data_IF_751537691883
#
_entry.id   IF_751537691883
#
_cell.length_a   1.000
_cell.length_b   1.000
_cell.length_c   1.000
_cell.angle_alpha   90.00
_cell.angle_beta   90.00
_cell.angle_gamma   90.00
#
_symmetry.space_group_name_H-M   'P 1'
#
loop_
_entity.id
_entity.type
_entity.pdbx_description
1 polymer ?
#
# COMPACT_ATOMS: atom_id res chain seq x y z
N UNK A 1 -15.46 -1.77 2.92
CA UNK A 1 -14.32 -0.57 2.96
C UNK A 1 -12.72 -1.94 1.84
N UNK A 2 -12.63 -1.28 1.37
CA UNK A 2 -11.74 -1.85 0.25
C UNK A 2 -10.24 -2.38 0.55
N UNK A 3 -9.87 -1.57 2.10
CA UNK A 3 -8.78 -2.45 2.90
C UNK A 3 -9.06 -3.54 3.90
N UNK A 4 -10.22 -3.52 4.04
CA UNK A 4 -10.23 -5.04 5.02
C UNK A 4 -11.01 -5.86 3.81
N UNK A 5 -11.38 -5.42 2.38
CA UNK A 5 -12.12 -6.75 1.95
C UNK A 5 -10.24 -7.22 1.74
N UNK A 6 -9.21 -6.31 0.98
CA UNK A 6 -8.38 -6.48 0.56
C UNK A 6 -7.34 -7.56 1.93
N UNK A 7 -7.16 -7.10 2.90
CA UNK A 7 -6.91 -8.31 4.09
C UNK A 7 -7.46 -9.81 4.12
N UNK A 8 -9.27 -9.63 4.20
CA UNK A 8 -9.70 -10.81 3.66
C UNK A 8 -9.24 -11.97 2.86
N UNK A 9 -8.76 -10.80 1.62
CA UNK A 9 -8.00 -11.98 0.17
C UNK A 9 -6.62 -12.33 0.29
N UNK A 10 -5.92 -11.76 1.20
CA UNK A 10 -4.85 -12.50 1.47
C UNK A 10 -4.95 -13.46 2.69
N UNK A 11 -5.93 -13.29 3.59
CA UNK A 11 -6.40 -14.76 4.27
C UNK A 11 -6.79 -15.65 3.51
N UNK A 12 -7.72 -15.55 3.27
CA UNK A 12 -8.55 -16.51 1.76
C UNK A 12 -8.18 -17.22 1.06
N UNK A 13 -7.45 -16.46 -0.14
CA UNK A 13 -7.25 -16.67 -1.39
C UNK A 13 -5.73 -16.90 -1.19
N UNK A 14 -4.98 -16.29 -0.37
CA UNK A 14 -3.46 -16.27 -0.95
C UNK A 14 -2.78 -17.20 0.69
N UNK A 15 -3.75 -17.46 1.83
CA UNK A 15 -2.97 -17.95 2.84
C UNK A 15 -1.97 -17.36 3.32
N UNK A 16 -1.60 -16.22 3.04
CA UNK A 16 -0.53 -15.30 3.47
C UNK A 16 -0.78 -15.60 5.34
N UNK A 17 0.84 -15.73 6.19
CA UNK A 17 0.99 -15.55 7.64
C UNK A 17 -0.02 -14.61 8.43
N UNK A 18 0.15 -14.26 9.98
CA UNK A 18 -0.42 -13.53 9.92
C UNK A 18 0.99 -12.61 10.36
N UNK A 19 1.84 -12.98 10.31
CA UNK A 19 3.07 -11.65 10.36
C UNK A 19 2.91 -10.67 9.01
N UNK A 20 3.05 -11.65 8.08
CA UNK A 20 2.76 -11.40 6.69
C UNK A 20 1.69 -10.49 6.93
N UNK A 21 0.18 -10.47 6.78
CA UNK A 21 -0.49 -9.79 7.04
C UNK A 21 -0.73 -8.18 7.64
N UNK A 22 0.01 -8.82 9.31
CA UNK A 22 0.54 -7.57 9.80
C UNK A 22 1.25 -6.28 8.92
N UNK A 23 2.64 -7.23 8.63
CA UNK A 23 3.24 -6.43 7.86
C UNK A 23 2.45 -5.60 6.93
N UNK A 24 1.78 -6.03 5.67
CA UNK A 24 0.98 -5.42 4.58
C UNK A 24 0.21 -4.12 5.16
N UNK A 25 -0.46 -4.31 6.57
CA UNK A 25 -1.77 -3.64 7.05
C UNK A 25 -0.69 -2.48 7.37
N UNK A 26 0.32 -2.58 7.90
CA UNK A 26 1.13 -1.88 8.63
C UNK A 26 1.59 -0.82 7.74
N UNK A 27 2.33 -1.34 6.04
CA UNK A 27 2.36 -0.79 5.48
C UNK A 27 1.79 0.44 4.66
N UNK A 28 0.12 -0.17 4.40
CA UNK A 28 -0.49 0.72 3.92
C UNK A 28 -1.06 2.26 4.65
N UNK A 29 -0.93 1.27 6.23
CA UNK A 29 -1.16 2.74 7.17
C UNK A 29 -0.34 3.64 6.65
N UNK A 30 1.24 3.58 6.70
CA UNK A 30 1.78 3.72 6.98
C UNK A 30 2.15 5.16 5.85
N UNK A 31 1.62 4.39 4.46
CA UNK A 31 1.68 5.28 3.31
C UNK A 31 0.45 5.94 3.47
N UNK A 32 -1.21 5.50 3.47
CA UNK A 32 -2.26 6.33 3.93
C UNK A 32 -2.25 7.76 4.64
N UNK A 33 -0.72 7.63 6.18
CA UNK A 33 -0.44 8.62 6.59
C UNK A 33 0.11 9.33 6.24
N UNK A 34 1.22 8.96 5.62
CA UNK A 34 2.02 9.90 4.85
C UNK A 34 1.28 10.63 3.52
N UNK A 35 -0.16 10.18 2.97
CA UNK A 35 -0.39 10.79 1.91
C UNK A 35 -1.79 11.83 2.54
N UNK A 36 -1.70 11.73 3.58
CA UNK A 36 -2.98 12.98 4.47
C UNK A 36 -2.06 13.88 5.07
N UNK A 37 -0.65 13.37 5.38
CA UNK A 37 0.05 14.21 5.84
C UNK A 37 0.92 15.48 5.10
N UNK A 38 0.51 14.83 4.00
CA UNK A 38 1.84 15.51 3.09
C UNK A 38 1.04 15.98 2.02
N UNK A 39 -0.30 15.65 1.79
CA UNK A 39 -1.21 16.25 0.52
C UNK A 39 -2.34 16.41 0.50
N UNK A 40 -2.83 16.20 2.19
CA UNK A 40 -4.09 16.67 2.78
C UNK A 40 -5.33 15.40 1.55
N UNK A 41 -4.57 13.95 1.28
CA UNK A 41 -5.53 13.43 0.60
C UNK A 41 -5.70 12.05 1.31
N UNK A 42 -7.11 11.82 1.81
CA UNK A 42 -7.97 10.85 2.51
C UNK A 42 -8.13 9.80 1.82
N UNK A 43 -7.92 9.45 0.93
CA UNK A 43 -8.49 8.36 -0.12
C UNK A 43 -7.56 7.84 -0.73
N UNK A 44 -6.93 6.51 -0.15
CA UNK A 44 -6.05 5.40 -0.31
C UNK A 44 -5.85 5.30 -1.86
N UNK A 45 -7.15 4.74 -2.26
CA UNK A 45 -7.72 4.02 -3.37
C UNK A 45 -7.33 5.26 -4.38
N UNK A 46 -7.26 6.56 -4.20
CA UNK A 46 -7.23 7.33 -5.09
C UNK A 46 -5.86 8.38 -5.63
N UNK A 47 -4.78 7.51 -4.47
CA UNK A 47 -3.23 8.08 -4.32
C UNK A 47 -2.89 7.52 -6.02
N UNK A 48 -1.99 8.52 -6.14
CA UNK A 48 -1.61 8.48 -8.15
C UNK A 48 -0.10 8.22 -8.03
N UNK A 49 0.80 7.79 -8.78
CA UNK A 49 1.99 7.70 -8.64
C UNK A 49 2.73 8.88 -8.07
N UNK A 50 2.29 9.64 -7.86
CA UNK A 50 2.85 11.32 -7.96
C UNK A 50 3.11 11.21 -5.51
N UNK A 51 2.20 10.54 -5.63
CA UNK A 51 1.95 10.25 -4.17
C UNK A 51 3.34 9.03 -3.91
N UNK A 52 3.13 7.90 -4.71
CA UNK A 52 3.83 6.61 -4.11
C UNK A 52 5.63 7.24 -4.68
N UNK A 53 5.75 8.00 -5.68
CA UNK A 53 7.20 8.30 -5.44
C UNK A 53 7.82 9.50 -4.66
N UNK A 54 6.58 10.19 -4.20
CA UNK A 54 7.28 10.91 -2.92
C UNK A 54 7.62 10.06 -1.71
N UNK A 55 6.54 9.38 -1.79
CA UNK A 55 6.70 8.17 -0.38
C UNK A 55 8.34 7.41 -0.36
N UNK A 56 8.17 7.48 -1.47
CA UNK A 56 9.99 6.09 -1.65
C UNK A 56 10.93 7.32 -1.41
N UNK A 57 11.23 8.32 -2.31
CA UNK A 57 11.97 9.64 -2.00
C UNK A 57 11.97 9.76 -0.34
N UNK A 58 11.09 10.41 0.66
CA UNK A 58 11.10 9.85 2.06
C UNK A 58 11.36 8.99 2.64
N UNK A 59 11.36 7.59 2.00
CA UNK A 59 11.92 6.37 3.00
C UNK A 59 13.80 6.36 2.31
N UNK A 60 14.22 6.77 1.39
CA UNK A 60 15.34 6.51 1.14
C UNK A 60 16.04 7.48 1.72
N UNK A 61 15.59 9.09 2.10
CA UNK A 61 16.22 9.98 2.96
C UNK A 61 16.19 9.46 4.46
N UNK A 62 14.76 8.74 4.72
CA UNK A 62 15.45 8.11 6.15
C UNK A 62 15.91 7.06 6.37
N UNK A 63 16.63 6.43 5.53
CA UNK A 63 17.90 5.89 5.49
C UNK A 63 17.39 4.69 5.61
N UNK A 64 16.13 3.84 5.65
CA UNK A 64 15.62 2.65 5.18
C UNK A 64 16.82 1.80 4.00
N UNK A 65 16.43 0.76 4.00
CA UNK A 65 17.56 -0.26 3.47
C UNK A 65 16.36 -0.32 2.05
N UNK A 66 17.46 -0.53 0.78
CA UNK A 66 16.66 -0.85 -0.53
C UNK A 66 15.62 -2.14 -0.32
N UNK A 67 16.08 -2.79 1.06
CA UNK A 67 15.18 -4.49 0.47
C UNK A 67 14.30 -4.20 1.48
N UNK A 68 13.95 -3.17 2.42
CA UNK A 68 12.63 -2.46 3.14
C UNK A 68 12.06 -1.73 2.12
N UNK A 69 12.73 -1.18 1.30
CA UNK A 69 11.76 -0.08 0.65
C UNK A 69 11.10 -0.55 -0.65
N UNK A 70 11.74 -2.26 -1.25
CA UNK A 70 11.34 -2.80 -2.24
C UNK A 70 10.22 -4.01 -1.59
N UNK A 71 10.37 -4.28 -0.65
CA UNK A 71 9.07 -4.78 0.42
C UNK A 71 7.80 -3.82 0.48
N UNK A 72 7.84 -2.42 0.66
CA UNK A 72 6.64 -1.68 0.80
C UNK A 72 6.36 -1.55 -0.44
N UNK A 73 6.70 -1.11 -1.58
CA UNK A 73 6.95 -1.20 -2.87
C UNK A 73 6.23 -2.10 -2.97
N UNK A 74 6.08 -3.74 -3.12
CA UNK A 74 5.63 -4.41 -3.24
C UNK A 74 4.04 -5.00 -3.06
N UNK A 75 4.40 -4.58 -1.28
CA UNK A 75 2.77 -3.84 -0.93
C UNK A 75 1.89 -3.47 -1.54
N UNK A 76 2.50 -1.98 -2.04
CA UNK A 76 1.37 -1.20 -2.77
C UNK A 76 1.14 -1.81 -4.05
N UNK A 77 1.86 -2.28 -4.79
CA UNK A 77 1.26 -3.35 -5.59
C UNK A 77 0.54 -4.01 -5.86
N UNK A 78 0.65 -4.80 -4.67
CA UNK A 78 -0.53 -5.67 -4.54
C UNK A 78 -1.63 -5.43 -4.01
N UNK A 79 -1.84 -3.97 -3.67
CA UNK A 79 -3.09 -3.71 -3.12
C UNK A 79 -3.73 -2.90 -4.56
N UNK A 80 -2.90 -2.22 -5.03
CA UNK A 80 -3.46 -1.39 -6.20
C UNK A 80 -4.20 -2.67 -6.99
N UNK A 81 -3.11 -3.81 -7.71
CA UNK A 81 -3.52 -5.14 -8.45
C UNK A 81 -4.72 -5.30 -7.68
N UNK A 82 -5.42 -5.62 -6.82
CA UNK A 82 -6.29 -6.30 -5.69
C UNK A 82 -7.38 -4.90 -6.34
N UNK A 83 -7.24 -3.87 -6.56
CA UNK A 83 -8.26 -2.85 -6.47
C UNK A 83 -8.98 -2.99 -8.07
N UNK A 84 -7.49 -3.07 -8.70
CA UNK A 84 -8.06 -3.58 -10.15
C UNK A 84 -9.20 -4.74 -10.14
N UNK A 85 -8.67 -5.71 -9.93
CA UNK A 85 -9.40 -6.72 -9.99
C UNK A 85 -11.01 -6.83 -9.69
N UNK A 86 -10.80 -6.32 -8.61
CA UNK A 86 -12.47 -5.86 -7.74
C UNK A 86 -12.77 -4.55 -8.46
N UNK A 87 -12.68 -4.18 -9.37
CA UNK A 87 -13.23 -3.01 -10.33
C UNK A 87 -13.20 -1.70 -9.35
N UNK A 88 -12.67 -1.48 -8.37
CA UNK A 88 -12.12 0.20 -7.10
C UNK A 88 -11.85 0.71 -7.98
N UNK A 89 -10.57 0.72 -8.58
CA UNK A 89 -10.40 1.70 -10.06
C UNK A 89 -10.34 1.74 -10.93
N UNK A 90 -10.04 2.46 -11.56
CA UNK A 90 -9.76 2.80 -13.38
C UNK A 90 -8.71 2.14 -13.36
N UNK A 91 -8.76 1.40 -15.15
CA UNK A 91 -7.43 0.93 -15.40
C UNK A 91 -7.05 1.79 -16.27
N UNK A 92 -5.62 1.97 -16.41
CA UNK A 92 -4.62 3.02 -16.94
C UNK A 92 -4.18 2.82 -18.50
#
# INVERSE_FOLDING_TARGET
MSLNSFIEYLVKERNYSSNTIIAYKNDLNVFKEFCLKEFNHKNLNTSNYSFIRSWIVSLVESGLSNRSINRKISVLRSYFNFLLKIDEIDKN
#
